data_IF_881925123344
#
_entry.id   IF_881925123344
#
_cell.length_a   1.000
_cell.length_b   1.000
_cell.length_c   1.000
_cell.angle_alpha   90.00
_cell.angle_beta   90.00
_cell.angle_gamma   90.00
#
_symmetry.space_group_name_H-M   'P 1'
#
loop_
_entity.id
_entity.type
_entity.pdbx_description
1 polymer ?
#
# COMPACT_ATOMS: atom_id res chain seq x y z
N UNK A 1 -10.74 0.90 -0.08
CA UNK A 1 -10.38 -0.32 1.02
C UNK A 1 -9.30 -0.81 1.01
N UNK A 2 -8.10 -0.70 -0.52
CA UNK A 2 -6.82 -0.66 -0.53
C UNK A 2 -6.15 -0.42 0.56
N UNK A 3 -6.05 1.09 0.62
CA UNK A 3 -5.70 2.24 1.47
C UNK A 3 -5.00 1.26 2.90
N UNK A 4 -6.04 0.44 3.98
CA UNK A 4 -6.03 -0.20 4.70
C UNK A 4 -5.22 -1.03 4.91
N UNK A 5 -5.59 -1.73 3.74
CA UNK A 5 -4.44 -3.23 3.21
C UNK A 5 -3.19 -3.14 3.48
N UNK A 6 -2.79 -1.70 2.31
CA UNK A 6 -1.88 -1.20 1.73
C UNK A 6 -0.44 -1.41 3.72
N UNK A 7 -1.05 -0.12 4.12
CA UNK A 7 -0.43 0.41 5.54
C UNK A 7 -0.22 -0.61 6.39
N UNK A 8 -1.44 -1.65 6.35
CA UNK A 8 -0.89 -3.46 7.11
C UNK A 8 0.16 -4.01 6.77
N UNK A 9 0.02 -4.48 5.46
CA UNK A 9 1.13 -5.37 4.50
C UNK A 9 2.70 -4.08 4.95
N UNK A 10 2.65 -3.19 4.44
CA UNK A 10 4.08 -2.59 5.10
C UNK A 10 4.87 -2.46 6.39
N UNK A 11 4.12 -2.52 7.42
CA UNK A 11 3.95 -2.72 8.59
C UNK A 11 5.04 -4.27 8.57
N UNK A 12 3.57 -5.39 7.90
CA UNK A 12 3.83 -6.53 8.47
C UNK A 12 5.33 -7.00 7.60
N UNK A 13 5.45 -6.55 6.63
CA UNK A 13 6.65 -6.85 5.86
C UNK A 13 7.85 -6.12 6.28
N UNK A 14 7.98 -4.80 7.01
CA UNK A 14 9.01 -5.06 8.09
C UNK A 14 9.22 -5.52 9.00
N UNK A 15 8.07 -6.31 9.54
CA UNK A 15 8.19 -6.92 11.07
C UNK A 15 8.90 -8.73 10.38
N UNK A 16 8.26 -8.71 9.16
CA UNK A 16 8.76 -10.70 9.14
C UNK A 16 10.43 -9.81 8.35
N UNK A 17 11.10 -9.14 7.77
CA UNK A 17 11.94 -9.00 7.33
C UNK A 17 13.20 -8.61 8.97
N UNK A 18 12.74 -7.77 10.16
CA UNK A 18 13.18 -8.25 11.23
C UNK A 18 13.31 -9.20 11.48
N UNK A 19 12.03 -9.89 12.17
CA UNK A 19 12.24 -11.71 12.14
C UNK A 19 13.51 -12.95 11.40
N UNK A 20 13.28 -12.40 10.33
CA UNK A 20 14.47 -12.60 9.59
C UNK A 20 15.79 -12.80 9.24
N UNK A 21 16.24 -11.27 10.13
CA UNK A 21 17.09 -10.79 10.25
C UNK A 21 17.50 -11.68 12.27
N UNK A 22 16.74 -12.09 12.45
CA UNK A 22 16.93 -13.29 14.03
C UNK A 22 16.52 -12.35 14.79
N UNK A 23 15.90 -11.37 14.60
CA UNK A 23 15.32 -10.10 16.22
C UNK A 23 14.10 -11.50 16.47
N UNK A 24 14.09 -11.63 18.04
CA UNK A 24 12.79 -12.23 18.68
C UNK A 24 11.31 -11.54 18.04
N UNK A 25 10.70 -12.09 17.84
CA UNK A 25 8.70 -11.93 17.72
C UNK A 25 8.67 -10.28 17.92
N UNK A 26 8.72 -10.30 19.68
CA UNK A 26 8.05 -8.84 20.12
C UNK A 26 8.94 -7.83 19.60
N UNK A 27 10.56 -8.08 19.85
CA UNK A 27 11.44 -7.13 19.19
C UNK A 27 10.72 -6.81 17.95
N UNK A 28 11.14 -8.00 17.26
CA UNK A 28 10.66 -7.50 15.52
C UNK A 28 9.57 -7.02 15.36
N UNK A 29 8.95 -6.70 16.19
CA UNK A 29 7.43 -6.58 16.34
C UNK A 29 7.36 -4.72 16.86
N UNK A 30 8.15 -4.56 17.72
CA UNK A 30 8.13 -2.93 18.10
C UNK A 30 9.36 -2.19 17.09
N UNK A 31 10.42 -2.85 17.19
CA UNK A 31 11.88 -2.63 16.37
C UNK A 31 10.82 -1.76 14.74
N UNK A 32 10.40 -3.09 13.99
CA UNK A 32 10.11 -3.07 13.07
C UNK A 32 8.61 -2.08 12.70
N UNK A 33 7.98 -1.76 13.30
CA UNK A 33 6.72 -0.71 13.58
C UNK A 33 7.51 0.99 13.83
N UNK A 34 8.06 0.91 14.80
CA UNK A 34 9.08 1.95 14.99
C UNK A 34 9.83 2.61 13.65
N UNK A 35 10.31 2.02 13.11
CA UNK A 35 11.43 2.37 11.77
C UNK A 35 10.33 2.96 10.71
N UNK A 36 9.48 2.06 10.59
CA UNK A 36 8.12 2.71 9.60
C UNK A 36 7.05 3.56 9.69
N UNK A 37 6.73 3.76 10.68
CA UNK A 37 6.00 4.20 11.50
C UNK A 37 5.65 5.67 11.41
N UNK A 38 7.08 6.56 10.97
CA UNK A 38 7.34 7.78 10.89
C UNK A 38 6.80 7.56 9.26
N UNK A 39 7.40 7.17 8.59
CA UNK A 39 7.02 6.57 6.27
C UNK A 39 5.63 6.71 6.75
N UNK A 40 5.18 5.61 7.22
CA UNK A 40 3.39 5.50 6.96
C UNK A 40 2.81 7.20 7.27
N UNK A 41 3.18 8.00 8.22
CA UNK A 41 2.58 9.03 8.73
C UNK A 41 2.96 10.13 7.86
N UNK A 42 4.18 10.35 7.11
CA UNK A 42 4.25 11.00 6.08
C UNK A 42 3.99 10.77 5.18
N UNK A 43 3.39 9.74 4.36
CA UNK A 43 2.48 9.10 3.43
C UNK A 43 0.99 9.64 3.40
N UNK A 44 0.19 9.20 4.97
CA UNK A 44 -0.69 9.55 5.52
C UNK A 44 -0.71 11.22 5.16
N UNK A 45 0.29 12.09 5.60
CA UNK A 45 -0.30 13.88 5.33
C UNK A 45 -0.20 14.01 3.85
N UNK A 46 0.41 13.44 3.35
CA UNK A 46 1.12 13.80 1.84
C UNK A 46 -0.43 13.40 1.10
N UNK A 47 -0.69 11.89 1.19
CA UNK A 47 -2.40 11.92 0.54
C UNK A 47 -3.30 13.21 1.49
N UNK A 48 -3.37 13.21 2.61
CA UNK A 48 -4.34 14.42 2.96
C UNK A 48 -4.24 15.97 1.83
N UNK A 49 -2.88 15.68 1.50
CA UNK A 49 -2.10 17.11 1.24
C UNK A 49 -2.93 17.52 -0.36
N UNK A 50 -3.66 15.76 -0.66
CA UNK A 50 -3.61 16.40 -1.97
C UNK A 50 -5.32 17.05 -2.50
N UNK A 51 -6.02 16.40 -1.06
CA UNK A 51 -7.62 17.75 -0.43
C UNK A 51 -7.46 18.50 -0.58
N UNK A 52 -6.40 18.97 -0.14
CA UNK A 52 -6.51 20.60 0.32
C UNK A 52 -7.07 21.44 -0.27
N UNK A 53 -7.00 21.35 -1.85
CA UNK A 53 -7.38 21.99 -2.89
C UNK A 53 -9.25 21.97 -3.56
N UNK A 54 -9.72 20.40 -2.99
CA UNK A 54 -10.87 20.32 -2.77
C UNK A 54 -11.63 20.99 -1.94
N UNK A 55 -11.46 21.37 -0.87
CA UNK A 55 -11.60 21.83 0.74
C UNK A 55 -11.85 23.53 -0.04
N UNK A 56 -11.12 24.35 -0.37
CA UNK A 56 -11.01 25.34 -0.99
C UNK A 56 -12.00 25.90 -2.15
N UNK A 57 -12.30 25.01 -3.36
CA UNK A 57 -13.56 25.23 -4.15
C UNK A 57 -14.90 25.10 -3.14
N UNK A 58 -15.53 26.29 -4.18
CA UNK A 58 -16.66 26.40 -3.53
C UNK A 58 -17.63 26.47 -4.69
N UNK A 59 -18.75 26.28 -4.82
CA UNK A 59 -20.06 26.37 -5.23
C UNK A 59 -20.86 24.61 -4.66
N UNK A 60 -21.98 24.33 -5.19
CA UNK A 60 -22.51 22.97 -5.22
C UNK A 60 -21.91 21.84 -5.29
N UNK A 61 -21.39 21.97 -6.71
CA UNK A 61 -19.45 20.83 -6.48
C UNK A 61 -18.61 20.38 -5.74
N UNK A 62 -18.41 21.70 -5.04
CA UNK A 62 -17.17 21.84 -4.09
C UNK A 62 -17.85 21.16 -2.60
N UNK A 63 -19.67 21.38 -2.47
CA UNK A 63 -20.20 20.59 -1.02
C UNK A 63 -20.20 19.42 -1.44
N UNK A 64 -20.40 18.84 -2.57
CA UNK A 64 -20.41 17.39 -2.80
C UNK A 64 -18.80 16.58 -2.65
N UNK A 65 -18.13 17.42 -3.26
CA UNK A 65 -16.85 16.73 -2.82
C UNK A 65 -15.64 17.06 -1.65
N UNK A 66 -16.18 17.98 -1.02
CA UNK A 66 -15.84 18.65 0.48
C UNK A 66 -16.60 16.92 1.68
N UNK A 67 -17.77 16.86 0.98
CA UNK A 67 -17.94 15.71 1.74
C UNK A 67 -17.54 14.37 1.80
N UNK A 68 -17.14 14.28 0.38
CA UNK A 68 -16.38 12.93 0.11
C UNK A 68 -15.13 13.39 0.76
N UNK A 69 -14.09 14.43 0.40
CA UNK A 69 -13.11 14.54 0.60
C UNK A 69 -12.75 14.35 2.35
N UNK A 70 -13.56 15.05 3.31
CA UNK A 70 -13.74 14.26 4.90
C UNK A 70 -14.01 13.06 4.91
N UNK A 71 -14.81 12.29 4.04
CA UNK A 71 -15.61 10.85 4.53
C UNK A 71 -13.88 10.04 3.96
N UNK A 72 -12.88 10.26 3.04
CA UNK A 72 -11.50 10.06 2.66
C UNK A 72 -10.71 9.73 3.64
N UNK A 73 -10.80 11.22 4.27
CA UNK A 73 -9.50 11.77 5.00
C UNK A 73 -9.87 11.12 5.91
N UNK A 74 -10.93 11.24 7.08
CA UNK A 74 -11.05 10.57 8.03
C UNK A 74 -10.65 9.16 7.87
N UNK A 75 -11.23 8.22 6.65
CA UNK A 75 -10.61 6.66 6.39
C UNK A 75 -9.21 6.55 6.54
N UNK A 76 -8.87 7.14 6.08
CA UNK A 76 -6.97 7.18 5.61
C UNK A 76 -6.48 7.20 7.15
N UNK A 77 -6.60 8.49 7.86
CA UNK A 77 -6.26 8.77 9.24
C UNK A 77 -6.82 7.70 10.15
N UNK A 78 -7.39 7.44 10.17
CA UNK A 78 -8.28 6.11 11.04
C UNK A 78 -7.50 4.66 10.55
N UNK A 79 -7.51 4.50 9.43
CA UNK A 79 -6.52 3.17 8.69
C UNK A 79 -5.06 3.22 9.30
N UNK A 80 -4.10 3.96 9.15
CA UNK A 80 -2.63 4.39 9.56
C UNK A 80 -2.76 4.50 11.46
N UNK A 81 -3.98 4.98 11.82
CA UNK A 81 -3.44 4.40 13.31
C UNK A 81 -3.65 3.42 13.53
N UNK A 82 -4.73 2.28 12.68
CA UNK A 82 -5.05 0.91 13.04
C UNK A 82 -4.36 -0.03 12.39
N UNK A 83 -3.53 0.32 11.26
CA UNK A 83 -2.62 -0.22 10.92
C UNK A 83 -0.96 0.33 11.77
N UNK A 84 -0.95 1.13 12.97
CA UNK A 84 0.49 0.81 13.30
C UNK A 84 -0.07 0.42 15.26
N UNK A 85 -1.38 0.16 14.79
CA UNK A 85 -1.39 -0.34 16.51
C UNK A 85 -1.60 -1.31 16.00
N UNK A 86 -2.93 -1.86 15.57
CA UNK A 86 -3.68 -3.48 15.09
C UNK A 86 -2.29 -4.16 14.70
N UNK A 87 -1.57 -3.57 13.49
CA UNK A 87 -1.24 -5.02 12.71
C UNK A 87 0.31 -5.43 13.88
N UNK A 88 1.37 -5.18 14.36
CA UNK A 88 2.03 -5.25 15.68
C UNK A 88 1.23 -6.28 16.76
N UNK A 89 0.50 -5.97 16.92
CA UNK A 89 -0.20 -6.88 17.74
C UNK A 89 -0.82 -8.01 17.65
N UNK A 90 -1.63 -8.30 16.37
CA UNK A 90 -1.75 -9.20 15.70
C UNK A 90 -0.64 -10.37 14.82
N UNK A 91 0.50 -9.16 14.79
CA UNK A 91 1.46 -10.17 14.58
C UNK A 91 1.99 -11.07 15.66
N UNK A 92 2.13 -10.48 16.95
CA UNK A 92 3.00 -11.15 17.79
C UNK A 92 1.72 -11.99 18.82
N UNK A 93 0.34 -12.04 18.65
CA UNK A 93 -0.33 -13.01 18.70
C UNK A 93 -0.48 -14.29 17.24
N UNK A 94 -0.62 -13.94 16.37
CA UNK A 94 -0.43 -14.77 15.01
C UNK A 94 0.82 -15.70 14.37
N UNK A 95 2.16 -14.80 14.50
CA UNK A 95 3.15 -15.19 13.92
C UNK A 95 3.69 -16.54 14.87
N UNK A 96 3.94 -17.60 14.32
CA UNK A 96 4.49 -18.42 14.67
C UNK A 96 5.81 -18.41 14.79
N UNK A 97 6.68 -18.43 15.90
CA UNK A 97 8.05 -18.10 15.43
C UNK A 97 8.49 -19.41 15.49
N UNK A 98 9.12 -19.46 14.03
CA UNK A 98 10.37 -20.47 13.39
C UNK A 98 11.31 -20.92 14.07
N UNK A 99 12.02 -19.66 14.79
CA UNK A 99 13.34 -19.74 15.77
C UNK A 99 12.94 -20.28 17.40
N UNK A 100 12.03 -20.36 17.84
CA UNK A 100 11.68 -20.56 19.09
C UNK A 100 11.30 -21.60 19.77
N UNK A 101 12.01 -23.42 19.78
CA UNK A 101 12.20 -24.16 20.19
C UNK A 101 13.32 -24.04 21.33
N UNK A 102 13.46 -23.38 22.44
CA UNK A 102 13.70 -23.47 23.73
C UNK A 102 13.89 -21.94 24.35
N UNK A 103 12.68 -22.32 25.53
CA UNK A 103 13.09 -21.54 26.59
C UNK A 103 12.61 -20.17 26.65
N UNK A 104 10.60 -20.10 26.94
CA UNK A 104 10.71 -20.03 28.79
C UNK A 104 9.31 -20.49 28.93
N UNK A 105 8.92 -21.29 29.61
CA UNK A 105 7.59 -21.48 30.49
C UNK A 105 7.35 -20.09 30.93
N UNK A 106 5.59 -20.22 31.02
CA UNK A 106 4.69 -19.77 31.91
C UNK A 106 4.97 -18.12 32.21
N UNK A 107 3.41 -17.73 31.47
CA UNK A 107 2.57 -17.19 32.41
C UNK A 107 1.20 -17.14 31.43
N UNK A 108 0.15 -17.52 31.77
CA UNK A 108 -1.27 -17.33 31.18
C UNK A 108 -1.83 -17.46 30.00
N UNK A 109 -1.85 -18.41 29.53
CA UNK A 109 -3.45 -19.06 29.95
C UNK A 109 -4.81 -18.04 29.60
N UNK A 110 -5.56 -17.60 28.70
CA UNK A 110 -6.44 -19.19 28.30
C UNK A 110 -7.65 -17.74 27.58
N UNK A 111 -8.37 -18.11 26.52
CA UNK A 111 -9.18 -18.88 26.12
C UNK A 111 -9.81 -19.11 24.95
N UNK A 112 -9.91 -19.42 24.27
CA UNK A 112 -10.90 -19.77 22.77
C UNK A 112 -11.61 -18.68 22.01
N UNK A 113 -11.63 -18.86 20.48
CA UNK A 113 -12.19 -19.81 19.91
C UNK A 113 -11.50 -20.65 18.34
N UNK A 114 -11.03 -21.47 18.69
CA UNK A 114 -11.55 -22.68 17.69
C UNK A 114 -11.69 -22.00 16.05
N UNK A 115 -10.65 -21.65 15.74
CA UNK A 115 -11.09 -22.40 13.42
C UNK A 115 -9.98 -23.62 13.77
N UNK A 116 -10.57 -24.72 13.32
CA UNK A 116 -9.60 -25.73 13.27
C UNK A 116 -8.64 -26.08 12.25
N UNK A 117 -7.04 -26.15 12.74
CA UNK A 117 -6.73 -27.50 12.34
C UNK A 117 -6.49 -27.62 10.91
N UNK A 118 -5.80 -27.50 9.80
CA UNK A 118 -5.30 -28.82 8.92
C UNK A 118 -4.42 -28.08 8.16
N UNK A 119 -3.29 -27.70 9.01
CA UNK A 119 -1.58 -27.94 8.41
C UNK A 119 -1.16 -29.07 7.91
N UNK A 120 -2.14 -29.80 6.64
CA UNK A 120 -1.34 -30.82 6.36
C UNK A 120 -0.85 -30.10 4.86
N UNK A 121 -0.02 -29.82 4.78
CA UNK A 121 0.65 -29.20 3.09
C UNK A 121 1.81 -30.16 2.61
N UNK A 122 1.09 -31.46 1.99
CA UNK A 122 1.69 -32.26 1.29
C UNK A 122 2.14 -31.69 0.07
N UNK A 123 3.82 -31.88 -0.19
CA UNK A 123 4.31 -31.36 -1.60
C UNK A 123 3.66 -31.56 -2.32
N UNK A 124 3.54 -31.00 -3.76
CA UNK A 124 4.00 -31.16 -5.47
C UNK A 124 2.62 -31.20 -5.94
N UNK A 125 2.12 -29.84 -6.54
CA UNK A 125 2.28 -29.80 -8.22
C UNK A 125 2.14 -28.07 -8.29
N UNK A 126 1.11 -27.93 -7.71
CA UNK A 126 0.31 -26.51 -7.80
C UNK A 126 1.44 -25.42 -7.36
N UNK A 127 2.39 -25.20 -5.98
CA UNK A 127 3.02 -24.71 -5.98
C UNK A 127 4.64 -24.82 -6.72
N UNK A 128 4.90 -25.65 -7.61
CA UNK A 128 5.88 -25.78 -8.27
C UNK A 128 5.66 -24.81 -9.93
N UNK A 129 4.45 -25.25 -10.46
CA UNK A 129 3.23 -24.38 -11.34
C UNK A 129 3.31 -23.22 -11.22
N UNK A 130 3.45 -22.28 -9.87
CA UNK A 130 3.10 -21.33 -9.43
C UNK A 130 4.19 -20.20 -9.73
N UNK A 131 5.45 -21.18 -8.77
CA UNK A 131 6.79 -20.80 -8.97
C UNK A 131 7.57 -20.32 -10.46
N UNK A 132 7.18 -21.54 -10.99
CA UNK A 132 7.50 -21.27 -12.40
C UNK A 132 7.09 -20.72 -13.32
N UNK A 133 5.70 -20.45 -13.06
CA UNK A 133 4.76 -19.14 -13.98
C UNK A 133 5.36 -18.05 -13.37
N UNK A 134 5.97 -17.32 -11.78
CA UNK A 134 6.29 -16.52 -11.49
C UNK A 134 7.44 -16.04 -11.87
N UNK A 135 8.33 -17.18 -12.21
CA UNK A 135 9.99 -16.72 -12.77
C UNK A 135 9.78 -16.54 -14.16
N UNK A 136 8.62 -17.19 -15.01
CA UNK A 136 8.77 -16.92 -16.11
C UNK A 136 7.91 -15.44 -15.95
N UNK A 137 6.95 -15.03 -15.49
CA UNK A 137 6.54 -13.65 -15.15
C UNK A 137 7.60 -12.52 -14.94
N UNK A 138 8.69 -12.43 -14.13
CA UNK A 138 10.35 -12.16 -13.85
C UNK A 138 10.44 -11.83 -15.01
N UNK A 139 10.87 -12.80 -15.63
CA UNK A 139 12.17 -12.99 -16.82
C UNK A 139 11.51 -12.13 -17.68
N UNK A 140 10.21 -12.44 -18.13
CA UNK A 140 9.34 -11.30 -19.04
C UNK A 140 9.75 -9.75 -18.72
N UNK A 141 9.30 -9.57 -17.36
CA UNK A 141 9.25 -8.36 -16.69
C UNK A 141 10.90 -7.84 -16.81
N UNK A 142 11.69 -8.52 -16.37
CA UNK A 142 13.09 -7.80 -16.64
C UNK A 142 13.53 -7.63 -18.23
N UNK A 143 13.02 -8.26 -19.23
CA UNK A 143 13.55 -8.36 -19.94
C UNK A 143 12.92 -7.30 -20.69
N UNK A 144 11.42 -6.78 -20.59
CA UNK A 144 10.81 -5.66 -20.85
C UNK A 144 10.96 -4.43 -20.18
N UNK A 145 11.64 -4.20 -19.39
CA UNK A 145 12.28 -3.25 -18.55
C UNK A 145 13.65 -3.15 -19.27
N UNK A 146 14.47 -4.06 -19.86
CA UNK A 146 15.81 -3.92 -20.15
C UNK A 146 15.51 -2.67 -21.45
N UNK A 147 14.30 -3.53 -22.37
CA UNK A 147 13.82 -2.65 -23.48
C UNK A 147 13.43 -1.65 -23.71
N UNK A 148 13.02 -1.40 -22.32
CA UNK A 148 12.22 0.17 -21.71
C UNK A 148 12.89 0.85 -21.10
N UNK A 149 14.25 1.15 -20.91
CA UNK A 149 14.99 1.54 -20.44
C UNK A 149 16.20 2.11 -21.19
N UNK A 150 16.32 0.72 -22.36
CA UNK A 150 17.13 1.13 -23.80
C UNK A 150 16.81 2.20 -24.81
N UNK A 151 15.66 2.11 -25.21
CA UNK A 151 14.59 2.93 -25.09
C UNK A 151 14.04 4.08 -24.58
N UNK A 152 14.82 4.27 -23.44
CA UNK A 152 14.38 5.89 -22.74
C UNK A 152 14.12 7.03 -23.53
N UNK A 153 14.60 7.40 -24.76
CA UNK A 153 14.54 8.75 -25.83
C UNK A 153 12.64 8.34 -25.95
N UNK A 154 12.15 6.96 -26.47
CA UNK A 154 11.18 6.36 -27.19
C UNK A 154 10.28 6.39 -26.29
N UNK A 155 10.57 5.85 -24.96
CA UNK A 155 9.50 6.45 -24.02
C UNK A 155 9.39 7.34 -23.41
N UNK A 156 10.39 8.38 -23.17
CA UNK A 156 9.88 9.93 -23.04
C UNK A 156 9.05 10.14 -24.32
N UNK A 157 9.51 10.16 -25.42
CA UNK A 157 8.69 10.89 -26.98
C UNK A 157 7.05 10.65 -26.72
N UNK A 158 6.87 9.30 -26.30
CA UNK A 158 5.25 8.76 -26.15
C UNK A 158 4.94 9.54 -24.54
N UNK A 159 5.51 9.76 -23.73
CA UNK A 159 4.89 10.41 -22.56
C UNK A 159 4.59 11.82 -22.81
N UNK A 160 5.83 12.36 -23.55
CA UNK A 160 5.50 13.92 -23.93
C UNK A 160 4.66 14.01 -25.04
N UNK A 161 4.79 12.82 -25.90
CA UNK A 161 3.32 13.24 -26.83
C UNK A 161 1.88 12.93 -26.09
N UNK A 162 1.98 12.16 -25.66
CA UNK A 162 1.00 12.04 -24.51
C UNK A 162 0.70 13.24 -23.69
N UNK A 163 1.57 13.92 -22.84
CA UNK A 163 1.20 14.95 -22.36
C UNK A 163 0.90 16.35 -23.45
N UNK A 164 1.28 16.51 -24.48
CA UNK A 164 1.11 17.04 -25.63
C UNK A 164 -0.16 17.35 -26.15
N UNK A 165 -0.50 16.17 -26.18
CA UNK A 165 -2.00 16.16 -26.72
C UNK A 165 -3.05 16.12 -25.50
N UNK A 166 -2.69 16.04 -24.32
CA UNK A 166 -3.72 16.58 -22.97
C UNK A 166 -3.73 18.04 -22.85
N UNK A 167 -2.29 18.81 -23.41
CA UNK A 167 -2.58 20.10 -23.84
C UNK A 167 -2.75 20.68 -24.19
N UNK A 168 -2.77 20.09 -25.70
CA UNK A 168 -3.67 20.72 -26.97
C UNK A 168 -4.86 20.74 -26.93
N UNK A 169 -5.72 19.25 -26.36
CA UNK A 169 -6.71 19.20 -26.21
C UNK A 169 -7.17 20.34 -25.22
N UNK A 170 -6.82 20.14 -24.08
CA UNK A 170 -6.82 21.34 -22.70
C UNK A 170 -7.37 22.50 -22.99
N UNK A 171 -5.99 23.11 -24.45
CA UNK A 171 -6.04 24.28 -25.31
C UNK A 171 -7.49 24.99 -25.60
N UNK A 172 -7.51 23.64 -26.98
CA UNK A 172 -8.46 23.68 -27.49
C UNK A 172 -10.08 23.68 -26.75
N UNK A 173 -10.40 23.24 -25.70
CA UNK A 173 -11.60 22.84 -25.01
C UNK A 173 -11.28 24.52 -24.37
N UNK A 174 -10.86 25.37 -23.90
CA UNK A 174 -10.51 26.40 -23.24
C UNK A 174 -10.57 27.62 -24.28
N UNK A 175 -10.01 27.60 -25.71
CA UNK A 175 -10.50 28.08 -26.61
C UNK A 175 -11.76 28.14 -26.90
N UNK A 176 -12.91 26.88 -27.09
CA UNK A 176 -14.40 26.49 -27.41
C UNK A 176 -15.21 27.06 -26.41
N UNK A 177 -14.62 27.61 -25.34
CA UNK A 177 -15.32 28.45 -24.55
C UNK A 177 -15.78 29.78 -25.31
N UNK A 178 -16.70 30.03 -25.94
CA UNK A 178 -17.02 31.64 -26.26
C UNK A 178 -17.65 32.44 -25.04
N UNK A 179 -17.02 33.20 -24.92
CA UNK A 179 -16.80 34.09 -23.81
C UNK A 179 -18.73 34.62 -24.26
N UNK A 180 -19.52 33.98 -23.79
CA UNK A 180 -21.25 34.54 -23.59
C UNK A 180 -21.54 35.90 -22.88
N UNK A 181 -21.10 36.83 -24.08
CA UNK A 181 -21.62 38.20 -24.22
C UNK A 181 -22.35 38.79 -22.91
N UNK A 182 -22.56 39.49 -22.35
CA UNK A 182 -22.79 39.93 -21.01
C UNK A 182 -22.81 41.36 -22.09
N UNK A 183 -24.37 41.88 -22.17
CA UNK A 183 -25.06 43.01 -22.52
C UNK A 183 -26.05 43.63 -21.11
#
# INVERSE_FOLDING_TARGET
MGFVVDDAIVVLENITRHMEKGEGKIAACINGTKEIGFTIVSMTLSLMAVFIPILFMSGILGKLLHELAVVITTAILLSGVISITVTPMLCNVFLKDRHCEERSDEAISGHQTEIATASLTPRNDESLLTEKAFEYVKQKYSSSLKTVVEHSKTTMLILLSQRLIYLGKSVKVLCLIPIRDKS
#
